data_IF_211619049052
#
_entry.id   IF_211619049052
#
_cell.length_a   1.000
_cell.length_b   1.000
_cell.length_c   1.000
_cell.angle_alpha   90.00
_cell.angle_beta   90.00
_cell.angle_gamma   90.00
#
_symmetry.space_group_name_H-M   'P 1'
#
loop_
_entity.id
_entity.type
_entity.pdbx_description
1 polymer ?
#
# COMPACT_ATOMS: atom_id res chain seq x y z
N UNK A 1 -7.82 1.59 -5.66
CA UNK A 1 -7.23 2.90 -6.39
C UNK A 1 -8.03 3.77 -6.05
N UNK A 2 -9.25 4.28 -6.54
CA UNK A 2 -10.04 5.02 -7.03
C UNK A 2 -9.91 6.26 -5.38
N UNK A 3 -10.53 5.33 -4.41
CA UNK A 3 -10.69 6.23 -3.10
C UNK A 3 -9.06 6.58 -2.31
N UNK A 4 -7.89 5.78 -2.81
CA UNK A 4 -6.83 6.15 -2.44
C UNK A 4 -6.45 7.74 -3.18
N UNK A 5 -6.62 7.61 -4.60
CA UNK A 5 -6.38 8.87 -5.51
C UNK A 5 -7.38 10.06 -4.77
N UNK A 6 -8.29 9.71 -4.46
CA UNK A 6 -9.38 11.15 -4.09
C UNK A 6 -8.64 11.06 -2.70
N UNK A 7 -8.10 10.42 -2.04
CA UNK A 7 -7.30 10.86 -0.16
C UNK A 7 -5.94 11.42 -0.94
N UNK A 8 -5.05 11.66 -1.92
CA UNK A 8 -4.31 12.18 -2.69
C UNK A 8 -4.36 13.20 -2.81
N UNK A 9 -5.64 13.39 -3.39
CA UNK A 9 -6.07 14.73 -4.73
C UNK A 9 -4.76 14.23 -5.84
N UNK A 10 -4.73 12.73 -6.43
CA UNK A 10 -3.83 12.42 -7.40
C UNK A 10 -4.49 12.10 -8.62
N UNK A 11 -4.99 12.44 -10.01
CA UNK A 11 -5.20 11.33 -11.06
C UNK A 11 -5.19 10.12 -10.83
N UNK A 12 -6.39 9.37 -11.10
CA UNK A 12 -6.50 8.06 -11.38
C UNK A 12 -5.96 7.52 -12.84
N UNK A 13 -4.83 6.56 -12.99
CA UNK A 13 -4.46 5.64 -14.35
C UNK A 13 -4.76 4.76 -13.74
N UNK A 14 -5.87 3.62 -15.14
CA UNK A 14 -6.12 2.58 -15.58
C UNK A 14 -4.96 1.47 -15.96
N UNK A 15 -5.05 0.22 -15.74
CA UNK A 15 -4.27 0.04 -16.21
C UNK A 15 -4.86 -1.95 -16.55
N UNK A 16 -5.71 -2.02 -18.24
CA UNK A 16 -6.00 -2.89 -18.65
C UNK A 16 -4.79 -4.06 -19.30
N UNK A 17 -5.78 -5.40 -18.94
CA UNK A 17 -4.74 -6.15 -19.04
C UNK A 17 -5.66 -6.82 -20.87
N UNK A 18 -4.99 -6.22 -21.90
CA UNK A 18 -5.76 -7.06 -23.31
C UNK A 18 -5.41 -8.03 -23.57
N UNK A 19 -5.66 -9.26 -23.98
CA UNK A 19 -6.05 -10.67 -24.17
C UNK A 19 -5.47 -9.94 -26.19
N UNK A 20 -4.42 -10.20 -26.85
CA UNK A 20 -4.33 -10.04 -28.28
C UNK A 20 -4.48 -11.21 -29.14
N UNK A 21 -5.77 -11.47 -29.57
CA UNK A 21 -6.09 -12.80 -30.33
C UNK A 21 -5.92 -14.43 -29.87
N UNK A 22 -6.28 -15.32 -30.49
CA UNK A 22 -6.26 -16.82 -29.58
C UNK A 22 -4.74 -17.38 -29.44
N UNK A 23 -3.92 -16.38 -29.39
CA UNK A 23 -2.64 -17.05 -29.14
C UNK A 23 -1.84 -16.54 -27.86
N UNK A 24 -1.69 -17.41 -26.95
CA UNK A 24 -1.50 -17.57 -25.27
C UNK A 24 -0.32 -16.73 -24.87
N UNK A 25 0.68 -15.93 -26.01
CA UNK A 25 1.94 -15.47 -25.91
C UNK A 25 1.85 -13.63 -25.92
N UNK A 26 0.96 -12.68 -25.87
CA UNK A 26 0.94 -11.76 -25.86
C UNK A 26 -0.50 -10.80 -24.99
N UNK A 27 -0.01 -10.53 -23.94
CA UNK A 27 -0.59 -9.88 -23.01
C UNK A 27 -0.12 -8.18 -23.22
N UNK A 28 -0.60 -7.63 -23.60
CA UNK A 28 -0.23 -5.83 -23.54
C UNK A 28 -1.02 -5.26 -22.63
N UNK A 29 -0.56 -4.85 -21.81
CA UNK A 29 -1.12 -4.03 -20.58
C UNK A 29 -1.08 -2.52 -21.76
N UNK A 30 -2.36 -1.80 -21.45
CA UNK A 30 -2.31 -0.65 -21.75
C UNK A 30 -3.03 0.28 -20.74
N UNK A 31 -2.36 1.57 -20.78
CA UNK A 31 -2.11 2.27 -19.63
C UNK A 31 -3.36 3.68 -20.33
N UNK A 32 -4.11 3.31 -19.13
CA UNK A 32 -5.35 4.80 -20.01
C UNK A 32 -5.26 6.08 -18.60
N UNK A 33 -4.66 6.95 -19.11
CA UNK A 33 -4.68 8.26 -17.96
C UNK A 33 -3.37 8.69 -18.60
N UNK A 34 -3.21 10.35 -18.08
CA UNK A 34 -1.60 10.97 -18.37
C UNK A 34 -0.59 10.30 -17.18
N UNK A 35 0.21 9.65 -17.94
CA UNK A 35 1.38 9.14 -16.78
C UNK A 35 2.69 9.51 -17.10
N UNK A 36 3.21 10.03 -18.20
CA UNK A 36 3.98 10.32 -18.71
C UNK A 36 5.02 12.13 -17.71
N UNK A 37 5.73 11.66 -17.38
CA UNK A 37 6.87 12.44 -16.53
C UNK A 37 6.19 12.59 -14.94
N UNK A 38 5.45 11.78 -14.98
CA UNK A 38 4.75 11.58 -13.58
C UNK A 38 5.46 10.56 -12.51
N UNK A 39 5.48 10.38 -11.26
CA UNK A 39 5.43 9.56 -10.47
C UNK A 39 4.42 8.51 -10.14
N UNK A 40 4.21 7.21 -10.06
CA UNK A 40 3.37 6.72 -10.05
C UNK A 40 2.79 5.62 -8.88
N UNK A 41 1.70 5.76 -8.24
CA UNK A 41 1.90 4.38 -7.02
C UNK A 41 1.35 3.50 -7.82
N UNK A 42 1.20 2.46 -7.78
CA UNK A 42 0.91 0.99 -8.12
C UNK A 42 0.21 0.35 -7.00
N UNK A 43 -1.47 0.14 -6.82
CA UNK A 43 -1.97 0.06 -5.81
C UNK A 43 -3.28 -1.29 -5.85
N UNK A 44 -2.81 -2.39 -4.93
CA UNK A 44 -3.10 -3.48 -5.02
C UNK A 44 -3.93 -4.34 -3.70
N UNK A 45 -4.60 -5.43 -3.86
CA UNK A 45 -4.60 -6.13 -2.38
C UNK A 45 -3.31 -6.67 -2.39
N UNK A 46 -3.37 -7.59 -3.19
CA UNK A 46 -1.96 -8.27 -2.96
C UNK A 46 -0.94 -8.35 -3.66
N UNK A 47 0.03 -8.68 -3.25
CA UNK A 47 0.98 -9.18 -4.43
C UNK A 47 1.62 -10.67 -3.94
N UNK A 48 1.47 -11.63 -4.57
CA UNK A 48 1.50 -13.05 -4.68
C UNK A 48 3.04 -13.47 -5.44
N UNK A 49 3.21 -13.61 -6.66
CA UNK A 49 4.48 -14.06 -7.26
C UNK A 49 5.01 -12.56 -8.32
N UNK A 50 4.74 -11.46 -7.63
CA UNK A 50 4.58 -10.27 -8.22
C UNK A 50 5.21 -10.36 -9.96
N UNK A 51 4.14 -11.38 -10.78
CA UNK A 51 4.06 -11.48 -12.25
C UNK A 51 3.63 -9.48 -12.38
N UNK A 52 2.24 -9.74 -12.34
CA UNK A 52 1.41 -8.92 -12.79
C UNK A 52 2.10 -7.46 -12.26
N UNK A 53 2.80 -7.35 -11.10
CA UNK A 53 3.40 -6.48 -11.16
C UNK A 53 4.52 -5.76 -11.65
N UNK A 54 5.46 -6.63 -12.24
CA UNK A 54 6.50 -6.36 -13.22
C UNK A 54 5.38 -6.39 -14.23
N UNK A 55 4.61 -6.65 -15.01
CA UNK A 55 3.91 -6.45 -16.37
C UNK A 55 3.66 -5.09 -16.20
N UNK A 56 3.04 -4.45 -14.98
CA UNK A 56 2.40 -3.07 -15.00
C UNK A 56 3.77 -2.02 -14.59
N UNK A 57 4.68 -2.53 -13.75
CA UNK A 57 5.57 -1.92 -13.65
C UNK A 57 6.51 -1.48 -15.15
N UNK A 58 6.41 -2.45 -16.15
CA UNK A 58 6.85 -1.97 -17.62
C UNK A 58 6.35 -1.62 -18.47
N UNK A 59 4.89 -1.75 -17.79
CA UNK A 59 3.95 -0.59 -18.86
C UNK A 59 4.12 0.56 -18.69
N UNK A 60 4.40 1.26 -17.44
CA UNK A 60 4.41 2.49 -17.15
C UNK A 60 5.72 2.80 -17.43
N UNK A 61 6.86 2.07 -17.37
CA UNK A 61 8.12 2.26 -17.93
C UNK A 61 7.83 3.15 -19.16
N UNK A 62 7.47 2.47 -20.12
CA UNK A 62 7.27 2.61 -21.45
C UNK A 62 6.54 3.40 -21.83
N UNK A 63 5.48 4.30 -20.80
CA UNK A 63 4.94 5.38 -21.07
C UNK A 63 5.75 6.16 -19.83
N UNK A 64 6.61 6.69 -20.03
CA UNK A 64 7.54 7.44 -19.40
C UNK A 64 7.29 8.00 -17.71
N UNK A 65 6.98 7.16 -17.17
CA UNK A 65 6.83 7.05 -16.02
C UNK A 65 8.18 7.43 -15.05
N UNK A 66 8.26 8.40 -14.24
CA UNK A 66 10.03 8.51 -13.70
C UNK A 66 10.12 8.15 -12.62
N UNK A 67 9.22 7.68 -11.90
CA UNK A 67 9.48 6.64 -10.62
C UNK A 67 8.12 5.97 -10.27
N UNK A 68 8.35 4.52 -10.22
CA UNK A 68 7.45 4.01 -9.37
C UNK A 68 7.48 3.30 -8.06
N UNK A 69 6.09 3.17 -7.17
CA UNK A 69 6.14 3.08 -5.70
C UNK A 69 4.89 1.42 -6.36
N UNK A 70 4.84 0.79 -5.30
CA UNK A 70 3.75 -0.33 -4.98
C UNK A 70 3.04 -0.18 -3.76
N UNK A 71 1.83 -0.48 -3.59
CA UNK A 71 1.50 -0.97 -1.92
C UNK A 71 0.52 -2.10 -2.06
N UNK A 72 0.25 -2.54 -1.40
CA UNK A 72 -0.78 -4.07 -1.23
C UNK A 72 -0.94 -3.93 0.30
N UNK A 73 -2.43 -4.69 0.18
CA UNK A 73 -2.70 -5.15 1.69
C UNK A 73 -1.91 -5.92 2.29
N UNK A 74 -1.94 -7.22 1.11
CA UNK A 74 -1.28 -8.51 1.42
C UNK A 74 0.24 -8.53 0.64
N UNK A 75 1.01 -9.00 1.38
CA UNK A 75 2.66 -9.45 0.79
C UNK A 75 2.63 -10.97 0.84
N UNK A 76 1.83 -11.85 0.35
CA UNK A 76 2.22 -13.28 0.59
C UNK A 76 3.71 -13.67 -0.10
N UNK A 77 4.25 -12.89 -1.32
CA UNK A 77 5.64 -13.08 -1.66
C UNK A 77 6.07 -14.38 -2.12
N UNK A 78 4.81 -14.81 -2.66
CA UNK A 78 5.25 -16.44 -3.33
C UNK A 78 7.06 -16.70 -4.70
N UNK A 79 7.44 -17.24 -4.41
CA UNK A 79 8.61 -17.60 -5.28
C UNK A 79 7.54 -17.30 -7.03
N UNK A 80 8.38 -16.45 -7.64
CA UNK A 80 9.46 -15.84 -7.28
C UNK A 80 9.67 -14.58 -6.70
N UNK A 81 8.83 -13.90 -6.08
CA UNK A 81 8.40 -12.71 -6.05
C UNK A 81 9.68 -11.73 -5.63
N UNK A 82 10.35 -12.34 -4.54
CA UNK A 82 11.53 -11.53 -4.18
C UNK A 82 12.59 -11.28 -5.23
N UNK A 83 13.11 -12.27 -5.77
CA UNK A 83 14.38 -12.31 -7.05
C UNK A 83 13.41 -10.75 -8.15
N UNK A 84 12.16 -10.80 -8.53
CA UNK A 84 11.16 -9.99 -9.44
C UNK A 84 11.70 -8.35 -9.05
N UNK A 85 11.19 -8.36 -7.53
CA UNK A 85 10.84 -6.99 -6.78
C UNK A 85 12.64 -6.26 -6.55
N UNK A 86 13.45 -7.06 -6.12
CA UNK A 86 14.63 -6.54 -5.86
C UNK A 86 15.49 -6.60 -7.76
N UNK A 87 15.35 -6.64 -8.58
CA UNK A 87 15.22 -6.63 -10.14
C UNK A 87 14.83 -5.67 -11.02
N UNK A 88 13.93 -4.98 -10.18
CA UNK A 88 12.80 -4.08 -10.82
C UNK A 88 13.18 -2.92 -10.48
N UNK A 89 12.73 -1.73 -11.26
CA UNK A 89 12.86 0.02 -11.04
C UNK A 89 12.10 0.42 -9.74
N UNK A 90 10.94 -0.60 -8.91
CA UNK A 90 10.70 -0.19 -8.10
C UNK A 90 11.32 0.52 -7.11
N UNK A 91 11.04 1.90 -6.23
CA UNK A 91 11.54 2.85 -5.49
C UNK A 91 11.48 1.90 -3.91
N UNK A 92 9.86 1.91 -3.84
CA UNK A 92 9.22 1.11 -3.02
C UNK A 92 8.11 0.24 -2.93
N UNK A 93 7.96 -0.76 -2.30
CA UNK A 93 6.94 -1.65 -2.04
C UNK A 93 6.57 -1.31 -0.28
N UNK A 94 5.58 -0.90 -0.39
CA UNK A 94 4.67 -0.98 1.08
C UNK A 94 3.85 -2.09 1.23
N UNK A 95 3.82 -2.50 2.18
CA UNK A 95 2.66 -4.26 2.58
C UNK A 95 2.67 -3.87 3.98
N UNK A 96 1.45 -4.34 4.51
CA UNK A 96 0.96 -4.43 5.60
C UNK A 96 1.37 -5.59 6.24
N UNK A 97 1.22 -5.80 7.46
CA UNK A 97 1.90 -6.71 8.22
C UNK A 97 0.59 -7.96 8.53
N UNK A 98 -0.36 -7.67 8.13
CA UNK A 98 -1.20 -8.84 7.36
C UNK A 98 -0.97 -10.46 7.55
N UNK A 99 0.07 -9.83 6.50
CA UNK A 99 0.70 -11.68 6.15
C UNK A 99 2.44 -11.54 6.77
N UNK A 100 3.40 -12.26 7.97
CA UNK A 100 3.90 -11.73 8.30
C UNK A 100 5.56 -11.87 7.58
N UNK A 101 6.11 -10.74 7.48
CA UNK A 101 7.10 -11.08 6.71
C UNK A 101 8.48 -11.53 6.82
N UNK A 102 8.81 -12.98 6.74
CA UNK A 102 9.61 -13.69 7.27
C UNK A 102 11.48 -13.19 6.78
N UNK A 103 12.27 -13.08 7.57
CA UNK A 103 13.90 -12.43 7.66
C UNK A 103 14.12 -12.87 5.93
N UNK A 104 14.24 -13.80 5.69
CA UNK A 104 14.84 -14.25 4.39
C UNK A 104 14.02 -13.40 2.92
N UNK A 105 12.28 -12.89 3.20
CA UNK A 105 12.25 -12.18 2.13
C UNK A 105 12.18 -10.47 2.17
N UNK A 106 12.58 -10.58 3.74
CA UNK A 106 13.21 -8.59 3.61
C UNK A 106 13.74 -8.01 2.56
N UNK A 107 13.87 -6.77 1.73
CA UNK A 107 14.21 -6.52 0.91
C UNK A 107 14.60 -4.55 1.68
N UNK A 108 15.70 -4.34 1.14
CA UNK A 108 15.57 -2.61 1.53
C UNK A 108 14.27 -1.83 0.96
N UNK A 109 14.09 -2.08 0.01
CA UNK A 109 12.89 -1.70 -0.43
C UNK A 109 11.45 -2.12 -0.13
N UNK A 110 11.26 -2.88 0.78
CA UNK A 110 9.83 -3.29 1.15
C UNK A 110 9.94 -2.97 2.78
N UNK A 111 9.12 -1.99 2.55
CA UNK A 111 8.43 -1.23 4.24
C UNK A 111 7.26 -2.13 4.46
N UNK A 112 7.05 -2.46 5.88
CA UNK A 112 5.96 -2.93 5.95
C UNK A 112 5.20 -2.01 7.21
N UNK A 113 4.22 -1.97 6.74
CA UNK A 113 3.31 -0.86 8.10
C UNK A 113 2.09 -2.13 8.87
N UNK A 114 2.07 -1.74 10.03
CA UNK A 114 1.31 -2.63 11.42
C UNK A 114 -0.13 -2.18 10.84
N UNK A 115 -1.09 -3.70 10.52
CA UNK A 115 -2.46 -2.99 10.81
C UNK A 115 -3.01 -3.61 12.19
N UNK A 116 -1.67 -3.57 13.56
CA UNK A 116 -2.47 -3.96 14.76
C UNK A 116 -3.16 -2.91 15.38
N UNK A 117 -3.27 -1.86 15.19
CA UNK A 117 -3.22 -0.26 15.71
C UNK A 117 -4.94 -0.41 15.08
N UNK A 118 -5.43 -0.91 14.37
CA UNK A 118 -6.62 -0.43 13.57
C UNK A 118 -7.65 -2.18 14.17
N UNK A 119 -6.68 -2.97 13.92
CA UNK A 119 -7.66 -4.11 14.74
C UNK A 119 -7.51 -4.03 15.83
N UNK A 120 -7.01 -3.63 16.66
CA UNK A 120 -7.46 -3.50 18.47
C UNK A 120 -8.13 -2.18 18.43
N UNK A 121 -8.29 -1.10 17.58
CA UNK A 121 -9.09 -0.31 18.29
C UNK A 121 -10.60 -0.84 17.44
N UNK A 122 -10.87 -1.86 16.43
CA UNK A 122 -12.13 -2.70 16.26
C UNK A 122 -12.68 -3.42 16.69
N UNK A 123 -11.36 -4.61 17.56
CA UNK A 123 -11.66 -5.14 18.59
C UNK A 123 -12.45 -4.29 19.96
N UNK A 124 -11.64 -2.93 20.73
CA UNK A 124 -12.18 -2.06 21.33
C UNK A 124 -13.44 -1.81 20.84
N UNK A 125 -14.37 -1.24 19.82
CA UNK A 125 -15.51 -1.14 19.30
C UNK A 125 -16.36 -2.09 19.88
N UNK A 126 -16.44 -3.29 19.22
CA UNK A 126 -17.02 -4.54 19.41
C UNK A 126 -17.41 -4.72 20.83
N UNK A 127 -16.21 -4.94 21.87
CA UNK A 127 -16.01 -5.00 22.99
C UNK A 127 -17.04 -4.34 23.93
N UNK A 128 -17.15 -2.72 23.63
CA UNK A 128 -17.96 -1.59 23.87
C UNK A 128 -19.17 -1.44 23.45
N UNK A 129 -19.83 -2.34 22.02
CA UNK A 129 -20.40 -2.23 21.81
C UNK A 129 -20.82 -0.78 20.69
N UNK A 130 -19.70 -0.45 20.04
CA UNK A 130 -19.53 0.80 19.29
C UNK A 130 -19.70 0.54 17.86
N UNK A 131 -20.06 1.09 17.03
CA UNK A 131 -19.78 1.17 15.57
C UNK A 131 -18.40 0.28 15.01
N UNK A 132 -18.19 -0.51 14.49
CA UNK A 132 -16.91 -0.88 13.99
C UNK A 132 -17.05 -0.32 12.14
N UNK A 133 -18.40 0.08 11.56
CA UNK A 133 -18.34 1.03 10.19
C UNK A 133 -18.07 2.57 10.44
N UNK A 134 -17.90 3.23 11.76
CA UNK A 134 -17.17 4.29 12.05
C UNK A 134 -15.68 4.82 11.80
N UNK A 135 -15.26 3.92 11.68
CA UNK A 135 -13.79 3.70 11.01
C UNK A 135 -13.51 3.65 10.07
N UNK A 136 -14.46 3.49 9.02
CA UNK A 136 -14.13 3.74 7.19
C UNK A 136 -14.92 5.05 7.07
N UNK A 137 -15.72 5.65 7.77
CA UNK A 137 -16.77 7.06 7.50
C UNK A 137 -15.32 8.11 7.52
N UNK A 138 -15.96 8.94 6.20
CA UNK A 138 -14.98 10.15 5.60
C UNK A 138 -15.09 11.27 7.20
N UNK A 139 -16.38 10.87 7.81
CA UNK A 139 -16.45 11.70 8.94
C UNK A 139 -15.88 11.56 10.47
N UNK A 140 -15.24 11.04 10.39
CA UNK A 140 -14.13 10.54 11.60
C UNK A 140 -12.94 10.77 10.93
N UNK A 141 -12.80 12.31 10.62
CA UNK A 141 -11.52 12.93 10.60
C UNK A 141 -10.68 11.93 11.31
N UNK A 142 -9.67 10.92 10.93
CA UNK A 142 -8.20 10.10 11.10
C UNK A 142 -7.65 11.11 12.24
N UNK A 143 -7.73 11.65 12.85
CA UNK A 143 -7.22 12.10 13.85
C UNK A 143 -6.44 10.73 13.99
N UNK A 144 -5.68 9.83 13.14
CA UNK A 144 -5.19 8.74 13.41
C UNK A 144 -3.70 8.65 14.02
N UNK A 145 -3.97 8.72 15.76
CA UNK A 145 -2.91 8.61 16.39
C UNK A 145 -2.15 7.15 16.21
N UNK A 146 -1.62 7.64 15.43
CA UNK A 146 0.04 7.01 14.68
C UNK A 146 0.33 6.70 15.99
N UNK A 147 0.09 5.66 16.73
CA UNK A 147 1.02 5.12 17.99
C UNK A 147 2.32 4.63 17.15
N UNK A 148 3.13 5.27 16.83
CA UNK A 148 4.85 5.04 16.96
C UNK A 148 5.13 4.36 18.04
N UNK A 149 5.07 2.86 17.87
CA UNK A 149 5.86 2.12 19.25
C UNK A 149 7.64 2.13 18.50
N UNK A 150 7.99 3.36 19.25
CA UNK A 150 9.56 3.70 19.54
C UNK A 150 10.06 2.99 20.71
N UNK A 151 10.52 2.02 21.00
CA UNK A 151 11.47 1.10 22.55
C UNK A 151 10.31 1.04 23.28
N UNK A 152 9.28 0.68 22.82
CA UNK A 152 7.87 0.22 24.04
C UNK A 152 8.06 1.73 25.02
N UNK A 153 7.46 2.47 24.11
CA UNK A 153 6.96 3.85 24.48
C UNK A 153 5.52 3.98 23.59
N UNK A 154 4.56 4.00 23.62
CA UNK A 154 3.51 4.86 22.53
C UNK A 154 3.78 6.48 22.90
N UNK A 155 4.34 6.42 21.33
CA UNK A 155 4.12 8.34 21.39
C UNK A 155 2.61 8.45 20.13
N UNK A 156 1.93 9.23 20.67
CA UNK A 156 1.00 9.72 19.92
C UNK A 156 1.63 11.10 19.01
N UNK A 157 0.99 11.02 17.54
CA UNK A 157 1.77 12.13 16.93
C UNK A 157 0.39 12.93 15.97
N UNK A 158 0.28 13.85 16.10
CA UNK A 158 -1.05 14.54 15.05
C UNK A 158 -0.21 14.35 13.95
N UNK A 159 -1.26 14.86 12.70
CA UNK A 159 -1.53 14.50 11.22
C UNK A 159 -0.32 14.95 10.44
N UNK A 160 0.89 16.25 11.13
CA UNK A 160 2.08 16.59 10.72
C UNK A 160 3.01 15.82 11.24
N UNK A 161 2.93 14.91 12.10
CA UNK A 161 4.04 14.37 12.69
C UNK A 161 4.79 14.93 14.05
N UNK A 162 3.98 15.78 14.76
CA UNK A 162 4.30 16.57 15.93
C UNK A 162 3.41 15.22 17.45
N UNK A 163 4.41 15.84 18.19
CA UNK A 163 4.10 14.65 19.32
C UNK A 163 2.92 15.55 20.25
N UNK A 164 1.78 14.63 20.53
CA UNK A 164 0.78 14.98 21.07
C UNK A 164 1.16 15.15 22.67
N UNK A 165 0.85 16.09 23.43
CA UNK A 165 1.23 16.10 24.82
C UNK A 165 -0.15 14.93 25.60
N UNK A 166 -0.38 14.04 26.05
CA UNK A 166 -1.34 13.94 26.15
C UNK A 166 -1.47 14.09 28.12
N UNK A 167 -2.19 14.55 28.67
CA UNK A 167 -2.61 15.40 29.74
C UNK A 167 -2.67 14.29 30.79
N UNK A 168 -1.93 14.44 31.68
CA UNK A 168 -1.37 12.90 32.76
C UNK A 168 -2.71 13.10 33.04
N UNK A 169 -3.53 11.56 33.15
CA UNK A 169 -4.57 11.27 33.87
C UNK A 169 -4.30 11.48 35.71
N UNK A 170 -5.27 11.77 36.11
CA UNK A 170 -5.20 12.17 37.77
C UNK A 170 -5.38 11.23 38.69
#
# INVERSE_FOLDING_TARGET
ARTFAELLDAPLAIIEKRRIGNSDRAELMNVIGEVKGRRAIIVDDEIDTAGTLMETVRALEREGVTEIYACATHGVLSDPAIERIRASSLREVVLTDSIPLPAEKRLPQITTLSVAPLIGEAIRRIHRGESVGALFSSEVSFTQEMLLWEDGIAKTLDMRGVPIETPARP
#
